data_IF_833768963269
#
_entry.id   IF_833768963269
#
_cell.length_a   1.000
_cell.length_b   1.000
_cell.length_c   1.000
_cell.angle_alpha   90.00
_cell.angle_beta   90.00
_cell.angle_gamma   90.00
#
_symmetry.space_group_name_H-M   'P 1'
#
loop_
_entity.id
_entity.type
_entity.pdbx_description
1 polymer ?
#
# COMPACT_ATOMS: atom_id res chain seq x y z
N UNK A 1 54.56 -72.45 -30.89
CA UNK A 1 55.42 -71.75 -29.75
C UNK A 1 55.42 -70.50 -30.13
N UNK A 2 56.23 -69.70 -29.30
CA UNK A 2 54.43 -68.61 -28.96
C UNK A 2 54.66 -66.99 -28.74
N UNK A 3 54.16 -66.19 -27.96
CA UNK A 3 54.54 -64.87 -27.43
C UNK A 3 54.52 -63.59 -27.87
N UNK A 4 53.24 -63.17 -28.16
CA UNK A 4 52.64 -61.88 -27.25
C UNK A 4 53.00 -60.94 -27.42
N UNK A 5 52.14 -59.99 -27.00
CA UNK A 5 51.60 -59.42 -26.52
C UNK A 5 50.94 -57.90 -27.36
N UNK A 6 49.94 -58.05 -26.88
CA UNK A 6 49.32 -56.07 -27.24
C UNK A 6 47.65 -56.17 -26.55
N UNK A 7 47.17 -55.98 -25.91
CA UNK A 7 46.35 -55.78 -25.23
C UNK A 7 44.51 -55.28 -25.63
N UNK A 8 43.97 -56.08 -24.75
CA UNK A 8 43.03 -55.01 -24.75
C UNK A 8 41.46 -55.46 -25.06
N UNK A 9 41.11 -56.25 -24.87
CA UNK A 9 39.34 -56.59 -24.96
C UNK A 9 38.45 -55.84 -25.79
N UNK A 10 38.02 -56.61 -26.51
CA UNK A 10 36.71 -57.34 -26.67
C UNK A 10 35.62 -56.76 -25.16
N UNK A 11 34.71 -57.73 -25.42
CA UNK A 11 33.29 -57.67 -26.69
C UNK A 11 32.06 -58.23 -26.14
N UNK A 12 31.33 -58.59 -27.17
CA UNK A 12 30.29 -59.09 -26.52
C UNK A 12 28.66 -58.88 -26.04
N UNK A 13 27.94 -58.17 -26.74
CA UNK A 13 26.94 -59.11 -27.25
C UNK A 13 26.01 -60.09 -26.74
N UNK A 14 25.17 -59.65 -26.55
CA UNK A 14 23.68 -60.84 -26.94
C UNK A 14 22.30 -59.83 -26.69
N UNK A 15 21.58 -60.49 -27.98
CA UNK A 15 20.02 -59.39 -28.58
C UNK A 15 19.20 -60.22 -27.75
N UNK A 16 17.92 -60.27 -28.36
CA UNK A 16 16.85 -58.86 -28.33
C UNK A 16 15.36 -58.91 -28.02
N UNK A 17 14.53 -57.88 -28.02
CA UNK A 17 13.17 -57.94 -28.02
C UNK A 17 12.82 -56.30 -27.53
N UNK A 18 11.65 -56.06 -28.57
CA UNK A 18 10.38 -55.32 -28.93
C UNK A 18 9.47 -55.02 -27.49
N UNK A 19 9.68 -53.71 -26.75
CA UNK A 19 8.50 -53.58 -26.34
C UNK A 19 8.26 -51.89 -26.16
N UNK A 20 7.02 -51.44 -26.48
CA UNK A 20 6.55 -49.78 -26.58
C UNK A 20 6.62 -49.36 -24.81
N UNK A 21 7.32 -48.54 -24.98
CA UNK A 21 7.55 -47.58 -23.64
C UNK A 21 6.60 -46.60 -23.89
N UNK A 22 5.37 -47.06 -23.28
CA UNK A 22 4.32 -45.75 -22.62
C UNK A 22 4.53 -45.98 -21.39
N UNK A 23 4.98 -45.05 -20.71
CA UNK A 23 4.89 -44.77 -19.08
C UNK A 23 5.28 -43.40 -18.56
N UNK A 24 3.99 -43.26 -18.06
CA UNK A 24 3.45 -42.13 -17.74
C UNK A 24 4.44 -41.63 -16.43
N UNK A 25 5.24 -40.70 -16.79
CA UNK A 25 5.56 -39.79 -15.29
C UNK A 25 4.35 -38.63 -15.74
N UNK A 26 3.67 -38.64 -14.54
CA UNK A 26 2.59 -37.77 -13.96
C UNK A 26 3.19 -36.47 -13.60
N UNK A 27 3.54 -35.46 -14.50
CA UNK A 27 3.73 -34.29 -13.51
C UNK A 27 2.26 -34.14 -12.25
N UNK A 28 2.92 -34.04 -11.15
CA UNK A 28 1.97 -33.30 -10.07
C UNK A 28 1.71 -32.04 -10.44
N UNK A 29 0.28 -31.93 -11.28
CA UNK A 29 -0.59 -30.68 -11.59
C UNK A 29 -0.34 -29.69 -10.50
N UNK A 30 -0.03 -28.67 -10.76
CA UNK A 30 -0.65 -27.01 -9.83
C UNK A 30 -1.81 -27.93 -9.66
N UNK A 31 -1.95 -27.88 -8.08
CA UNK A 31 -3.27 -28.49 -7.76
C UNK A 31 -3.88 -27.06 -7.53
N UNK A 32 -4.45 -26.17 -8.33
CA UNK A 32 -5.52 -25.37 -8.19
C UNK A 32 -6.51 -25.75 -7.36
N UNK A 33 -6.88 -26.24 -6.06
CA UNK A 33 -8.02 -26.80 -5.25
C UNK A 33 -8.20 -25.83 -4.41
N UNK A 34 -8.89 -24.73 -4.40
CA UNK A 34 -9.13 -24.06 -3.17
C UNK A 34 -8.88 -24.66 -1.29
N UNK A 35 -8.04 -24.29 -1.06
CA UNK A 35 -7.58 -24.44 0.34
C UNK A 35 -8.52 -23.83 1.26
N UNK A 36 -9.80 -24.51 1.91
CA UNK A 36 -11.01 -24.03 2.35
C UNK A 36 -10.37 -23.98 4.01
N UNK A 37 -9.74 -22.73 4.41
CA UNK A 37 -9.43 -23.11 6.16
C UNK A 37 -10.46 -21.98 6.45
N UNK A 38 -11.45 -22.50 6.80
CA UNK A 38 -12.03 -21.85 7.69
C UNK A 38 -12.41 -22.03 9.44
N UNK A 39 -11.92 -20.94 9.91
CA UNK A 39 -11.84 -20.94 11.11
C UNK A 39 -10.81 -19.82 11.50
N UNK A 40 -11.87 -18.58 11.18
CA UNK A 40 -12.26 -17.26 12.47
C UNK A 40 -12.78 -15.81 12.10
N UNK A 41 -13.68 -16.19 10.91
CA UNK A 41 -14.34 -15.16 10.87
C UNK A 41 -15.64 -15.35 10.84
N UNK A 42 -16.10 -15.60 12.08
CA UNK A 42 -17.88 -16.29 12.35
C UNK A 42 -17.92 -15.05 13.12
N UNK A 43 -17.40 -13.72 13.39
CA UNK A 43 -18.14 -13.14 13.73
C UNK A 43 -18.60 -11.82 13.28
N UNK A 44 -18.62 -11.19 12.28
CA UNK A 44 -18.33 -10.04 11.80
C UNK A 44 -19.01 -10.45 10.49
N UNK A 45 -19.59 -11.33 10.03
CA UNK A 45 -20.14 -12.01 8.74
C UNK A 45 -21.83 -11.79 9.08
N UNK A 46 -22.29 -12.64 9.96
CA UNK A 46 -23.80 -12.43 10.21
C UNK A 46 -24.57 -11.62 10.04
N UNK A 47 -23.84 -10.59 10.58
CA UNK A 47 -24.70 -8.88 10.71
C UNK A 47 -24.72 -8.46 9.48
N UNK A 48 -23.59 -8.31 8.97
CA UNK A 48 -23.29 -8.00 7.28
C UNK A 48 -23.73 -8.87 6.46
N UNK A 49 -24.23 -10.25 6.72
CA UNK A 49 -24.68 -10.98 5.58
C UNK A 49 -26.59 -10.77 5.99
N UNK A 50 -27.26 -10.12 7.04
CA UNK A 50 -28.18 -9.74 7.32
C UNK A 50 -28.50 -8.71 6.84
N UNK A 51 -27.62 -7.61 6.58
CA UNK A 51 -27.63 -6.32 6.11
C UNK A 51 -27.73 -6.65 4.86
N UNK A 52 -27.08 -7.24 4.13
CA UNK A 52 -26.73 -7.36 2.65
C UNK A 52 -28.62 -8.42 1.87
N UNK A 53 -28.61 -9.50 2.91
CA UNK A 53 -30.20 -9.86 2.90
C UNK A 53 -31.71 -9.25 2.34
N UNK A 54 -31.47 -7.84 3.41
CA UNK A 54 -32.86 -6.86 3.42
C UNK A 54 -32.61 -5.97 2.63
N UNK A 55 -31.07 -5.52 1.87
CA UNK A 55 -30.74 -4.59 0.62
C UNK A 55 -30.47 -5.81 -0.49
N UNK A 56 -31.82 -5.96 -1.34
CA UNK A 56 -31.45 -6.37 -2.36
C UNK A 56 -31.15 -5.41 -3.40
N UNK A 57 -30.22 -5.31 -3.71
CA UNK A 57 -29.76 -3.87 -4.86
C UNK A 57 -28.88 -4.32 -5.62
N UNK A 58 -28.86 -4.57 -7.48
CA UNK A 58 -27.84 -4.60 -7.60
C UNK A 58 -27.02 -3.81 -8.52
N UNK A 59 -26.44 -4.03 -9.00
CA UNK A 59 -24.93 -2.98 -9.05
C UNK A 59 -25.01 -1.86 -9.45
N UNK A 60 -25.54 -0.78 -8.56
CA UNK A 60 -25.60 0.79 -9.25
C UNK A 60 -25.00 1.97 -8.29
N UNK A 61 -23.90 2.18 -8.98
CA UNK A 61 -23.32 3.25 -8.52
C UNK A 61 -24.06 4.06 -7.92
N UNK A 62 -25.08 3.97 -8.16
CA UNK A 62 -26.30 5.16 -7.54
C UNK A 62 -26.42 5.00 -5.80
N UNK A 63 -26.48 3.71 -6.11
CA UNK A 63 -27.14 3.09 -4.65
C UNK A 63 -26.03 3.48 -3.40
N UNK A 64 -24.54 3.09 -4.01
CA UNK A 64 -23.53 3.34 -2.97
C UNK A 64 -22.95 4.84 -2.79
N UNK A 65 -23.59 5.98 -4.07
CA UNK A 65 -23.40 6.89 -3.71
C UNK A 65 -24.39 7.83 -2.84
N UNK A 66 -25.64 7.31 -2.92
CA UNK A 66 -26.90 7.33 -1.90
C UNK A 66 -26.50 7.06 -0.78
N UNK A 67 -26.02 6.06 -0.50
CA UNK A 67 -25.88 5.31 0.66
C UNK A 67 -24.55 5.68 1.70
N UNK A 68 -23.69 6.29 0.27
CA UNK A 68 -22.58 7.18 0.96
C UNK A 68 -22.94 8.61 1.74
N UNK A 69 -23.58 9.26 0.53
CA UNK A 69 -24.07 10.60 1.32
C UNK A 69 -25.08 10.47 2.43
N UNK A 70 -25.94 9.64 2.13
CA UNK A 70 -26.83 9.09 3.70
C UNK A 70 -25.80 8.87 5.03
N UNK A 71 -25.07 8.56 4.84
CA UNK A 71 -24.05 7.64 6.00
C UNK A 71 -23.36 9.08 6.39
N UNK A 72 -22.85 9.82 5.57
CA UNK A 72 -22.20 11.38 5.79
C UNK A 72 -23.17 12.17 5.90
N UNK A 73 -24.39 12.22 5.96
CA UNK A 73 -25.77 13.13 6.47
C UNK A 73 -26.07 13.11 7.71
N UNK A 74 -25.92 11.50 7.46
CA UNK A 74 -25.91 10.85 8.70
C UNK A 74 -24.90 11.06 10.23
N UNK A 75 -23.71 11.40 9.42
CA UNK A 75 -22.78 11.66 10.48
C UNK A 75 -22.20 13.24 10.66
N UNK A 76 -23.04 14.11 9.36
CA UNK A 76 -23.08 15.17 9.73
C UNK A 76 -24.34 15.72 11.19
N UNK A 77 -25.33 15.29 10.95
CA UNK A 77 -26.23 15.01 11.81
C UNK A 77 -25.82 14.64 13.33
N UNK A 78 -24.96 13.47 13.38
CA UNK A 78 -24.70 12.91 14.68
C UNK A 78 -23.67 13.82 14.90
N UNK A 79 -23.04 14.57 14.27
CA UNK A 79 -21.84 15.74 15.08
C UNK A 79 -22.48 16.95 15.33
N UNK A 80 -23.67 17.27 14.65
CA UNK A 80 -24.42 18.88 15.04
C UNK A 80 -25.07 18.16 16.79
N UNK A 81 -25.60 17.10 16.39
CA UNK A 81 -25.76 16.71 17.77
C UNK A 81 -25.03 16.19 19.17
N UNK A 82 -23.62 15.88 18.79
CA UNK A 82 -22.94 15.33 19.66
C UNK A 82 -22.37 16.92 20.47
N UNK A 83 -21.89 17.54 19.69
CA UNK A 83 -20.56 19.16 19.92
C UNK A 83 -21.43 20.52 20.43
N UNK A 84 -23.20 20.77 20.36
CA UNK A 84 -23.71 21.03 20.83
C UNK A 84 -24.04 22.59 20.03
N UNK A 85 -23.63 23.91 20.83
CA UNK A 85 -23.72 25.45 20.47
C UNK A 85 -22.39 25.96 20.30
N UNK A 86 -21.23 25.02 20.61
CA UNK A 86 -19.89 25.58 19.90
C UNK A 86 -19.86 25.17 18.53
N UNK A 87 -20.85 24.35 17.70
CA UNK A 87 -21.31 24.03 16.26
C UNK A 87 -21.04 25.45 15.50
N UNK A 88 -21.96 26.75 16.52
CA UNK A 88 -22.28 27.99 15.71
C UNK A 88 -21.36 28.12 14.30
N UNK A 89 -22.17 28.44 13.08
CA UNK A 89 -21.14 28.56 11.69
C UNK A 89 -20.72 29.79 12.11
N UNK A 90 -18.95 29.53 12.42
CA UNK A 90 -18.44 30.61 12.99
C UNK A 90 -16.84 30.22 13.69
N UNK A 91 -17.01 28.60 14.30
CA UNK A 91 -16.45 28.04 15.22
C UNK A 91 -14.82 27.14 14.11
N UNK A 92 -13.72 27.68 14.89
CA UNK A 92 -12.55 26.86 14.11
C UNK A 92 -12.99 25.31 14.16
N UNK A 93 -13.49 24.41 15.36
CA UNK A 93 -14.22 23.56 14.90
C UNK A 93 -14.81 22.70 14.00
N UNK A 94 -16.21 23.79 13.93
CA UNK A 94 -16.76 23.25 12.93
C UNK A 94 -16.59 23.63 11.05
N UNK A 95 -15.45 24.46 11.21
CA UNK A 95 -14.67 24.85 9.86
C UNK A 95 -13.36 23.46 9.53
N UNK A 96 -13.20 22.87 10.52
CA UNK A 96 -12.23 21.68 10.39
C UNK A 96 -12.85 20.48 9.88
N UNK A 97 -14.07 20.11 11.04
CA UNK A 97 -15.01 19.14 10.65
C UNK A 97 -15.97 19.19 9.03
N UNK A 98 -16.36 20.82 8.66
CA UNK A 98 -16.85 20.21 7.49
C UNK A 98 -15.75 20.44 6.35
N UNK A 99 -14.67 21.05 6.97
CA UNK A 99 -13.65 20.54 5.57
C UNK A 99 -13.32 18.94 5.48
N UNK A 100 -13.22 18.07 6.36
CA UNK A 100 -13.35 16.65 6.67
C UNK A 100 -14.23 16.03 6.15
N UNK A 101 -15.40 16.31 6.29
CA UNK A 101 -16.76 15.56 5.21
C UNK A 101 -16.93 16.12 3.92
N UNK A 102 -16.64 17.66 3.58
CA UNK A 102 -16.57 17.69 2.28
C UNK A 102 -15.51 17.44 1.29
N UNK A 103 -14.33 17.07 2.09
CA UNK A 103 -13.25 16.43 1.43
C UNK A 103 -13.43 14.70 0.95
N UNK A 104 -14.31 14.32 2.14
CA UNK A 104 -14.97 12.83 1.94
C UNK A 104 -15.75 12.40 0.91
N UNK A 105 -16.52 13.68 0.15
CA UNK A 105 -17.59 13.59 -0.02
C UNK A 105 -16.98 14.24 -1.82
N UNK A 106 -16.07 14.81 -1.59
CA UNK A 106 -15.29 14.99 -2.84
C UNK A 106 -14.41 13.75 -3.64
N UNK A 107 -14.02 13.54 -1.99
CA UNK A 107 -12.92 11.70 -2.26
C UNK A 107 -13.57 10.57 -3.05
N UNK A 108 -15.19 10.65 -2.44
CA UNK A 108 -16.20 9.53 -3.40
C UNK A 108 -16.88 9.66 -4.40
N UNK A 109 -16.64 10.86 -4.77
CA UNK A 109 -16.83 11.40 -6.32
C UNK A 109 -16.27 11.13 -7.17
N UNK A 110 -14.34 11.69 -6.60
CA UNK A 110 -13.61 11.52 -7.33
C UNK A 110 -13.60 9.80 -7.94
N UNK A 111 -13.48 9.15 -6.95
CA UNK A 111 -13.53 7.57 -6.94
C UNK A 111 -14.32 6.75 -8.05
N UNK A 112 -15.54 8.14 -7.52
CA UNK A 112 -16.59 7.25 -9.33
C UNK A 112 -15.78 7.79 -10.59
N UNK A 113 -15.31 8.77 -10.72
CA UNK A 113 -14.79 9.00 -11.87
C UNK A 113 -13.33 8.47 -11.80
N UNK A 114 -12.38 7.42 -11.59
CA UNK A 114 -11.92 6.34 -11.32
C UNK A 114 -10.70 6.53 -10.88
N UNK A 115 -10.62 7.66 -10.56
CA UNK A 115 -9.41 8.69 -9.94
C UNK A 115 -9.18 7.89 -8.14
N UNK A 116 -8.19 7.57 -7.69
CA UNK A 116 -7.99 7.70 -6.00
C UNK A 116 -8.22 8.64 -5.42
N UNK A 117 -9.55 8.10 -4.10
CA UNK A 117 -10.01 8.76 -3.30
C UNK A 117 -9.34 9.88 -2.67
N UNK A 118 -8.36 9.83 -2.16
CA UNK A 118 -7.09 10.59 -1.64
C UNK A 118 -6.94 11.99 -2.27
N UNK A 119 -6.80 11.74 -4.03
CA UNK A 119 -6.86 13.24 -4.56
C UNK A 119 -7.65 14.04 -4.71
N UNK A 120 -9.67 13.59 -4.51
CA UNK A 120 -10.26 14.13 -4.50
C UNK A 120 -9.98 15.42 -2.86
N UNK A 121 -9.92 14.19 -1.80
CA UNK A 121 -9.84 14.81 -0.27
C UNK A 121 -8.30 15.98 -0.57
N UNK A 122 -7.15 15.66 -1.22
CA UNK A 122 -6.19 16.63 -1.34
C UNK A 122 -6.28 18.09 -1.89
N UNK A 123 -7.67 17.94 -3.36
CA UNK A 123 -8.22 18.69 -4.21
C UNK A 123 -8.87 19.78 -3.08
N UNK A 124 -9.92 18.98 -2.39
CA UNK A 124 -10.52 19.79 -1.69
C UNK A 124 -10.09 20.76 -0.39
N UNK A 125 -9.07 20.35 0.36
CA UNK A 125 -8.36 21.17 1.43
C UNK A 125 -7.50 22.29 0.52
N UNK A 126 -6.61 22.36 -0.54
CA UNK A 126 -6.08 23.35 -1.68
C UNK A 126 -7.29 24.45 -1.40
N UNK A 127 -8.35 23.80 -2.33
CA UNK A 127 -9.58 24.63 -2.88
C UNK A 127 -10.22 25.43 -1.60
N UNK A 128 -10.29 25.25 -0.39
CA UNK A 128 -10.54 25.22 0.62
C UNK A 128 -9.78 26.15 1.28
N UNK A 129 -8.60 26.27 1.39
CA UNK A 129 -7.41 26.97 1.80
C UNK A 129 -7.18 28.54 0.19
N UNK A 130 -7.16 27.90 -1.08
CA UNK A 130 -7.61 29.06 -1.91
C UNK A 130 -8.69 30.12 -1.70
N UNK A 131 -9.87 29.40 -1.01
CA UNK A 131 -11.24 30.03 -1.16
C UNK A 131 -11.33 31.04 -0.19
N UNK A 132 -10.30 30.99 1.42
CA UNK A 132 -10.15 31.69 2.66
C UNK A 132 -11.31 31.03 3.54
N UNK A 133 -11.96 29.87 2.84
CA UNK A 133 -12.82 29.20 3.84
C UNK A 133 -11.98 28.43 4.98
N UNK A 134 -10.98 28.27 5.06
CA UNK A 134 -9.99 27.66 6.11
C UNK A 134 -9.46 28.74 6.65
N UNK A 135 -10.07 29.40 8.08
CA UNK A 135 -9.41 30.71 8.65
C UNK A 135 -9.12 29.74 10.19
N UNK A 136 -7.83 29.42 10.38
CA UNK A 136 -7.71 28.14 11.81
C UNK A 136 -6.79 29.07 12.92
N UNK A 137 -7.52 29.23 14.26
CA UNK A 137 -6.58 29.75 14.67
C UNK A 137 -4.82 28.76 15.45
N UNK A 138 -4.58 29.23 16.07
CA UNK A 138 -3.38 28.17 15.96
C UNK A 138 -3.74 26.81 17.07
N UNK A 139 -4.67 26.94 18.19
CA UNK A 139 -5.17 25.97 18.52
C UNK A 139 -5.53 24.56 18.30
N UNK A 140 -5.92 24.95 16.73
CA UNK A 140 -6.40 24.04 16.02
C UNK A 140 -5.57 23.38 15.01
N UNK A 141 -4.47 24.25 15.04
CA UNK A 141 -3.41 23.07 14.08
C UNK A 141 -2.34 22.64 14.31
N UNK A 142 -2.76 22.67 16.02
CA UNK A 142 -2.16 21.71 16.96
C UNK A 142 -2.73 20.47 17.03
N UNK A 143 -4.10 20.41 17.20
CA UNK A 143 -5.26 19.43 17.07
C UNK A 143 -4.85 18.70 15.78
N UNK A 144 -4.38 19.16 14.32
CA UNK A 144 -4.20 18.86 13.33
C UNK A 144 -2.92 17.95 12.78
N UNK A 145 -1.67 18.55 13.74
CA UNK A 145 -0.59 17.86 13.50
C UNK A 145 -0.72 16.33 14.49
N UNK A 146 -1.27 16.57 15.65
CA UNK A 146 -1.23 15.38 16.61
C UNK A 146 -2.15 14.47 16.23
N UNK A 147 -3.43 14.66 15.31
CA UNK A 147 -4.72 13.76 14.64
C UNK A 147 -3.81 13.18 13.28
N UNK A 148 -3.01 13.80 12.48
CA UNK A 148 -1.49 13.12 11.24
C UNK A 148 -0.79 12.44 11.85
N UNK A 149 -0.09 12.67 12.77
CA UNK A 149 0.54 11.44 13.37
C UNK A 149 0.24 10.65 14.21
N UNK A 150 -1.00 10.62 14.53
CA UNK A 150 -1.74 9.58 15.46
C UNK A 150 -2.13 8.25 13.50
N UNK A 151 -2.92 8.99 12.88
CA UNK A 151 -3.15 8.40 11.94
C UNK A 151 -2.25 7.90 11.14
N UNK A 152 -0.87 8.41 10.70
CA UNK A 152 0.03 8.00 10.20
C UNK A 152 0.62 6.40 11.31
N UNK A 153 0.54 6.70 12.23
CA UNK A 153 1.38 5.96 13.21
C UNK A 153 0.06 4.77 13.11
N UNK A 154 -1.42 4.78 13.34
CA UNK A 154 -2.15 3.64 12.32
C UNK A 154 -1.95 3.04 11.23
N UNK A 155 -1.87 3.91 10.35
CA UNK A 155 -1.64 2.81 9.08
C UNK A 155 -0.44 2.18 8.95
N UNK A 156 0.89 3.08 9.83
CA UNK A 156 2.35 1.95 9.93
C UNK A 156 2.03 1.00 10.80
N UNK A 157 1.30 1.03 12.05
CA UNK A 157 0.81 -0.27 12.92
C UNK A 157 0.08 -1.27 11.73
N UNK A 158 -0.97 -0.81 11.33
CA UNK A 158 -1.56 -1.80 10.52
C UNK A 158 -0.71 -2.41 9.22
N UNK A 159 0.45 -1.73 8.78
CA UNK A 159 0.54 -1.98 7.99
C UNK A 159 1.93 -3.42 8.73
N UNK A 160 2.28 -2.91 9.82
CA UNK A 160 3.29 -3.78 10.75
C UNK A 160 2.87 -5.47 10.86
N UNK A 161 1.64 -5.33 10.85
CA UNK A 161 0.69 -6.01 11.73
C UNK A 161 0.48 -6.93 10.11
N UNK A 162 0.46 -6.58 9.16
CA UNK A 162 0.18 -7.45 8.08
C UNK A 162 1.47 -7.57 7.00
N UNK A 163 2.45 -7.98 7.82
CA UNK A 163 3.70 -8.39 7.20
C UNK A 163 4.26 -10.37 7.57
N UNK A 164 4.66 -10.90 6.90
CA UNK A 164 5.43 -11.59 7.30
C UNK A 164 6.50 -11.69 7.65
N UNK A 165 7.21 -12.03 8.76
CA UNK A 165 8.62 -11.97 9.52
C UNK A 165 9.19 -13.18 8.59
N UNK A 166 8.51 -13.94 8.30
CA UNK A 166 9.77 -15.63 8.14
C UNK A 166 10.00 -15.22 6.15
N UNK A 167 9.28 -14.46 5.53
CA UNK A 167 9.55 -14.15 4.41
C UNK A 167 10.53 -12.56 4.36
N UNK A 168 10.30 -12.06 5.10
CA UNK A 168 10.94 -10.89 5.47
C UNK A 168 12.92 -10.92 5.95
N UNK A 169 12.51 -12.34 6.78
CA UNK A 169 14.21 -12.56 7.23
C UNK A 169 14.86 -13.26 5.73
N UNK A 170 14.19 -13.86 5.01
CA UNK A 170 14.68 -14.73 4.10
C UNK A 170 15.19 -13.81 2.71
N UNK A 171 14.31 -12.51 2.44
CA UNK A 171 14.60 -11.63 1.88
C UNK A 171 15.37 -10.07 2.32
N UNK A 172 16.13 -10.05 3.70
CA UNK A 172 16.57 -8.74 4.25
C UNK A 172 17.67 -7.99 3.49
N UNK A 173 18.46 -8.93 3.10
CA UNK A 173 19.30 -8.35 2.15
C UNK A 173 18.96 -7.40 0.77
N UNK A 174 17.86 -8.26 0.02
CA UNK A 174 17.01 -7.42 -1.35
C UNK A 174 16.06 -6.57 -0.15
N UNK A 175 15.90 -6.11 0.38
CA UNK A 175 15.09 -5.02 1.34
C UNK A 175 16.00 -3.80 1.55
N UNK A 176 17.21 -4.41 2.08
CA UNK A 176 18.14 -3.01 2.25
C UNK A 176 18.70 -2.65 0.90
N UNK A 177 19.07 -3.47 -0.19
CA UNK A 177 19.16 -2.68 -1.23
C UNK A 177 18.20 -2.44 -2.08
N UNK A 178 16.99 -2.19 -1.72
CA UNK A 178 15.72 -1.94 -2.65
C UNK A 178 15.20 -0.32 -1.95
N UNK A 179 15.58 -0.42 -0.59
CA UNK A 179 15.53 0.71 0.20
C UNK A 179 16.70 1.92 -0.45
N UNK A 180 17.64 1.48 -0.05
CA UNK A 180 19.09 2.32 -0.56
C UNK A 180 19.22 2.56 -1.56
N UNK A 181 19.39 1.99 -2.59
CA UNK A 181 20.05 1.78 -3.61
C UNK A 181 19.24 2.84 -4.69
N UNK A 182 17.94 2.60 -4.92
CA UNK A 182 17.24 3.43 -5.78
C UNK A 182 17.43 5.00 -5.36
N UNK A 183 17.18 5.37 -3.82
CA UNK A 183 16.46 5.96 -3.39
C UNK A 183 17.73 7.05 -3.57
N UNK A 184 18.93 6.74 -3.12
CA UNK A 184 20.49 7.27 -3.11
C UNK A 184 20.88 8.06 -4.45
N UNK A 185 20.34 7.12 -5.56
CA UNK A 185 20.18 7.34 -6.58
C UNK A 185 19.38 8.62 -7.22
N UNK A 186 18.35 8.59 -6.97
CA UNK A 186 17.11 9.54 -7.33
C UNK A 186 17.62 10.93 -6.55
N UNK A 187 17.92 10.91 -5.10
CA UNK A 187 18.45 12.07 -4.85
C UNK A 187 19.74 12.63 -5.45
N UNK A 188 20.96 12.48 -5.24
CA UNK A 188 21.87 12.51 -6.10
C UNK A 188 21.43 12.76 -7.55
N UNK A 189 21.04 11.99 -8.20
CA UNK A 189 20.69 12.70 -9.46
C UNK A 189 19.39 14.23 -9.54
N UNK A 190 18.86 14.28 -8.26
CA UNK A 190 17.88 15.24 -8.43
C UNK A 190 18.59 16.87 -7.68
N UNK A 191 19.93 16.28 -7.06
CA UNK A 191 20.67 17.19 -6.36
C UNK A 191 21.73 17.88 -7.42
N UNK A 192 21.91 16.86 -8.21
CA UNK A 192 22.37 17.54 -9.74
C UNK A 192 21.88 18.25 -10.48
N UNK A 193 20.93 17.53 -10.65
CA UNK A 193 19.48 18.39 -11.32
C UNK A 193 19.42 19.82 -10.85
N UNK A 194 18.74 19.90 -9.96
CA UNK A 194 18.29 20.97 -9.19
C UNK A 194 19.90 22.06 -9.34
N UNK A 195 21.19 21.43 -8.66
CA UNK A 195 22.19 22.58 -8.70
C UNK A 195 22.40 23.36 -10.86
N UNK A 196 22.59 22.23 -11.61
CA UNK A 196 22.83 22.97 -12.89
C UNK A 196 21.47 23.42 -13.49
N UNK A 197 20.63 23.18 -13.37
CA UNK A 197 19.23 23.66 -13.62
C UNK A 197 18.52 25.21 -13.09
N UNK A 198 18.72 25.25 -11.49
CA UNK A 198 18.01 26.24 -10.81
C UNK A 198 19.24 27.21 -10.39
N UNK A 199 20.81 26.47 -9.95
CA UNK A 199 21.46 27.29 -9.72
C UNK A 199 21.83 27.19 -8.28
N UNK A 200 20.75 26.45 -7.61
CA UNK A 200 21.05 26.10 -6.01
C UNK A 200 22.10 25.14 -5.62
N UNK A 201 22.50 25.86 -4.48
CA UNK A 201 23.88 25.32 -3.95
C UNK A 201 23.52 23.63 -3.37
N UNK A 202 24.98 23.02 -3.45
CA UNK A 202 25.28 21.53 -3.19
C UNK A 202 23.94 21.10 -2.36
N UNK A 203 23.97 21.51 -1.10
CA UNK A 203 23.31 21.49 0.12
C UNK A 203 21.71 21.32 0.08
N UNK A 204 21.17 22.47 -0.68
CA UNK A 204 20.06 22.49 -1.10
C UNK A 204 19.57 21.72 -2.05
N UNK A 205 20.51 21.18 -2.87
CA UNK A 205 20.39 20.45 -3.91
C UNK A 205 20.15 18.75 -3.15
N UNK A 206 20.83 18.32 -2.35
CA UNK A 206 20.77 17.32 -1.74
C UNK A 206 19.40 17.32 -0.71
N UNK A 207 19.16 18.43 -0.05
CA UNK A 207 17.86 18.32 0.74
C UNK A 207 16.68 18.19 0.23
N UNK A 208 16.72 19.12 -1.16
CA UNK A 208 15.70 19.16 -2.26
C UNK A 208 15.48 17.19 -3.00
N UNK A 209 16.81 16.46 -2.93
CA UNK A 209 16.77 15.44 -3.34
C UNK A 209 15.86 14.06 -2.64
N UNK A 210 16.56 14.51 -1.47
CA UNK A 210 16.07 12.79 -0.90
C UNK A 210 14.99 13.54 0.12
N UNK A 211 14.07 14.90 0.03
CA UNK A 211 12.95 15.00 0.36
C UNK A 211 11.73 14.41 -0.85
N UNK A 212 12.42 14.35 -2.19
CA UNK A 212 11.66 14.11 -3.13
C UNK A 212 11.71 12.80 -3.47
N UNK A 213 12.43 11.81 -3.00
CA UNK A 213 13.12 10.59 -3.21
C UNK A 213 12.43 10.00 -2.04
N UNK A 214 11.91 10.11 -1.04
CA UNK A 214 10.78 9.87 -0.11
C UNK A 214 9.63 9.25 -0.48
N UNK A 215 9.39 7.81 -0.65
CA UNK A 215 8.24 7.03 -0.19
C UNK A 215 7.01 7.58 0.63
N UNK A 216 5.91 7.70 -0.24
CA UNK A 216 5.05 8.04 1.02
C UNK A 216 4.09 6.43 1.39
N UNK A 217 4.14 6.19 2.32
CA UNK A 217 3.96 4.66 3.32
C UNK A 217 2.29 5.27 3.01
N UNK A 218 1.43 6.15 3.64
CA UNK A 218 0.25 6.28 3.92
C UNK A 218 -0.54 5.86 2.44
N UNK A 219 -0.13 6.15 1.42
CA UNK A 219 -0.69 5.70 0.38
C UNK A 219 -0.35 4.16 -0.70
N UNK A 220 1.04 3.27 -0.32
CA UNK A 220 1.21 2.21 -0.51
C UNK A 220 0.84 1.69 0.14
N UNK A 221 0.85 1.35 1.49
CA UNK A 221 0.72 0.89 2.51
C UNK A 221 -0.71 -0.23 2.68
N UNK A 222 -2.17 0.74 2.50
CA UNK A 222 -3.05 0.33 1.95
C UNK A 222 -3.32 -0.60 1.08
N UNK A 223 -2.47 -0.43 -0.05
CA UNK A 223 -2.94 -0.61 -1.24
C UNK A 223 -1.82 -1.81 -1.56
N UNK A 224 -1.20 -2.15 -1.06
CA UNK A 224 -0.06 -3.33 -1.17
C UNK A 224 -0.75 -4.42 -0.31
N UNK A 225 -1.43 -3.69 0.85
CA UNK A 225 -2.34 -4.99 1.88
C UNK A 225 -3.41 -5.80 1.17
N UNK A 226 -3.93 -4.73 0.25
CA UNK A 226 -5.50 -4.87 -0.12
C UNK A 226 -4.76 -6.09 -1.14
N UNK A 227 -4.04 -6.18 -2.68
CA UNK A 227 -3.54 -6.74 -3.37
C UNK A 227 -3.18 -8.14 -2.42
N UNK A 228 -2.36 -8.49 -0.93
CA UNK A 228 -1.86 -9.18 -0.31
C UNK A 228 -3.41 -10.20 -0.44
N UNK A 229 -3.96 -9.56 0.48
CA UNK A 229 -5.07 -10.31 0.71
C UNK A 229 -5.79 -11.02 -0.87
N UNK A 230 -5.90 -10.27 -1.36
CA UNK A 230 -5.94 -10.87 -2.78
C UNK A 230 -5.31 -12.14 -3.58
N UNK A 231 -4.15 -12.35 -3.05
CA UNK A 231 -2.75 -13.54 -3.27
C UNK A 231 -2.14 -12.72 -4.07
N UNK A 232 -2.35 -11.30 -4.55
CA UNK A 232 -0.53 -10.93 -4.93
C UNK A 232 0.20 -10.86 -5.14
N UNK A 233 1.27 -11.62 -4.67
CA UNK A 233 2.57 -11.40 -4.79
C UNK A 233 2.83 -11.82 -3.27
N UNK A 234 2.47 -12.87 -2.82
CA UNK A 234 1.81 -13.47 -1.71
C UNK A 234 3.31 -14.58 -1.43
N UNK A 235 3.31 -15.44 -2.49
CA UNK A 235 4.21 -16.48 -2.45
C UNK A 235 5.94 -15.96 -2.59
N UNK A 236 5.79 -14.98 -3.31
CA UNK A 236 7.32 -14.22 -3.29
C UNK A 236 7.63 -13.14 -2.66
N UNK A 237 6.70 -12.91 -1.72
CA UNK A 237 6.93 -12.14 -0.22
C UNK A 237 7.02 -10.47 -0.69
N UNK A 238 6.58 -10.31 -2.08
CA UNK A 238 6.77 -8.94 -2.62
C UNK A 238 6.08 -7.65 -1.83
N UNK A 239 5.29 -7.59 -1.37
CA UNK A 239 4.28 -6.57 -0.98
C UNK A 239 4.94 -6.75 1.31
N UNK A 240 5.11 -7.41 1.37
CA UNK A 240 6.25 -7.51 2.73
C UNK A 240 7.26 -7.01 2.44
N UNK A 241 8.25 -7.16 1.28
CA UNK A 241 9.15 -6.56 1.15
C UNK A 241 9.50 -4.90 0.50
N UNK A 242 8.46 -4.69 0.13
CA UNK A 242 8.28 -3.29 -0.68
C UNK A 242 7.55 -2.62 0.64
N UNK A 243 6.82 -2.96 1.35
CA UNK A 243 6.48 -2.26 2.67
C UNK A 243 7.57 -1.95 3.66
N UNK A 244 8.36 -3.25 4.19
CA UNK A 244 9.38 -3.36 4.73
C UNK A 244 10.76 -2.27 4.13
N UNK A 245 10.60 -2.28 2.85
CA UNK A 245 11.82 -1.09 2.23
C UNK A 245 11.41 0.11 2.47
N UNK A 246 9.88 0.60 1.90
CA UNK A 246 9.24 2.33 2.52
C UNK A 246 10.11 2.45 3.71
N UNK A 247 9.63 1.47 4.48
CA UNK A 247 10.09 2.27 6.40
C UNK A 247 11.10 2.01 6.40
N UNK A 248 12.30 1.70 6.23
CA UNK A 248 13.32 1.75 5.56
C UNK A 248 14.22 3.25 4.97
N UNK A 249 13.52 3.63 3.81
CA UNK A 249 13.89 4.36 2.71
C UNK A 249 13.57 5.73 3.78
N UNK A 250 12.57 5.60 3.86
CA UNK A 250 11.64 7.10 4.88
C UNK A 250 12.39 7.57 6.08
N UNK A 251 13.24 6.54 6.87
CA UNK A 251 13.92 7.15 8.16
C UNK A 251 15.31 7.27 7.37
N UNK A 252 15.91 6.64 6.40
CA UNK A 252 17.07 7.01 5.99
C UNK A 252 17.02 8.61 5.40
N UNK A 253 15.81 8.68 5.04
CA UNK A 253 15.13 10.10 3.69
C UNK A 253 15.44 11.09 4.62
N UNK A 254 14.28 10.99 6.01
CA UNK A 254 14.40 11.94 7.38
C UNK A 254 15.89 12.41 7.79
N UNK A 255 16.27 11.34 8.15
CA UNK A 255 17.78 11.23 8.54
C UNK A 255 18.68 12.31 7.84
N UNK A 256 18.48 11.93 6.27
CA UNK A 256 19.55 12.68 5.62
C UNK A 256 19.29 14.13 5.54
N UNK A 257 18.01 14.32 5.33
CA UNK A 257 17.49 15.67 5.39
C UNK A 257 17.54 16.39 6.56
N UNK A 258 17.55 16.21 7.74
CA UNK A 258 17.86 16.66 8.79
C UNK A 258 19.29 16.86 8.79
N UNK A 259 20.22 16.69 8.51
CA UNK A 259 21.45 16.47 8.14
C UNK A 259 21.87 17.85 7.47
N UNK A 260 21.50 18.01 6.27
CA UNK A 260 21.65 18.95 5.33
C UNK A 260 21.03 20.28 5.34
#
# INVERSE_FOLDING_TARGET
EPVSDSSEDADSASSPQNNSYNDNRTDPAVDTRPVSNNSNTRSHGWLTQKIAGQCGCANNCLVKALGLLTLLMLCWLLLIVLLGPEALPGGGLFTLLTLVLVAQLVGELVDLMGLPSILGMLITGIAARSLGLYNVSEVYLNIVSTLREVALGIILIKAGLGLDPVALLKLSFTVIRLAVCPGLMEAVTVAVMTHYVLDYPWLWGFALGFLMCAISPAVVVPTLLKLKKEGYGEGKGISTLVIAASSIDDVLAISVFSIC
#
